data_IF_006378678897
#
_entry.id   IF_006378678897
#
_cell.length_a   1.000
_cell.length_b   1.000
_cell.length_c   1.000
_cell.angle_alpha   90.00
_cell.angle_beta   90.00
_cell.angle_gamma   90.00
#
_symmetry.space_group_name_H-M   'P 1'
#
loop_
_entity.id
_entity.type
_entity.pdbx_description
1 polymer ?
#
# COMPACT_ATOMS: atom_id res chain seq x y z
N UNK A 1 0.80 -31.93 61.26
CA UNK A 1 0.09 -30.77 60.12
C UNK A 1 0.94 -29.94 59.39
N UNK A 2 0.50 -30.45 57.96
CA UNK A 2 0.90 -30.06 56.78
C UNK A 2 0.85 -28.66 56.42
N UNK A 3 1.08 -27.44 56.66
CA UNK A 3 0.74 -26.60 55.50
C UNK A 3 1.43 -26.49 53.34
N UNK A 4 0.31 -26.96 52.91
CA UNK A 4 0.22 -26.93 51.68
C UNK A 4 -0.03 -25.40 51.82
N UNK A 5 1.40 -25.05 50.96
CA UNK A 5 1.05 -23.47 50.50
C UNK A 5 0.55 -23.68 48.66
N UNK A 6 -0.61 -23.13 48.33
CA UNK A 6 -0.97 -23.13 47.10
C UNK A 6 -0.76 -21.75 46.59
N UNK A 7 0.22 -22.16 45.60
CA UNK A 7 0.99 -21.41 44.56
C UNK A 7 -0.09 -20.67 43.79
N UNK A 8 -0.45 -19.32 43.56
CA UNK A 8 -1.49 -19.08 42.81
C UNK A 8 -1.05 -18.57 41.42
N UNK A 9 -0.99 -19.24 40.62
CA UNK A 9 0.43 -18.71 39.35
C UNK A 9 -1.06 -17.66 38.78
N UNK A 10 -0.57 -16.53 38.95
CA UNK A 10 -1.55 -15.25 37.69
C UNK A 10 -0.66 -15.56 36.54
N UNK A 11 -2.02 -16.20 35.82
CA UNK A 11 -2.11 -16.03 34.81
C UNK A 11 -1.96 -15.17 33.72
N UNK A 12 -0.80 -14.03 33.42
CA UNK A 12 -0.86 -13.29 32.33
C UNK A 12 -1.66 -13.28 31.39
N UNK A 13 -3.02 -12.83 31.13
CA UNK A 13 -3.54 -13.02 30.01
C UNK A 13 -3.44 -12.01 28.78
N UNK A 14 -2.08 -12.43 28.80
CA UNK A 14 -1.47 -11.32 27.53
C UNK A 14 -2.90 -10.94 26.60
N UNK A 15 -3.63 -10.05 26.93
CA UNK A 15 -4.42 -9.80 25.46
C UNK A 15 -3.80 -9.41 24.38
N UNK A 16 -3.20 -10.36 23.15
CA UNK A 16 -3.05 -10.03 22.34
C UNK A 16 -3.56 -9.12 21.67
N UNK A 17 -3.69 -7.83 21.33
CA UNK A 17 -4.42 -6.87 20.68
C UNK A 17 -3.98 -6.99 19.13
N UNK A 18 -3.96 -7.97 18.64
CA UNK A 18 -4.07 -8.17 17.06
C UNK A 18 -4.97 -7.61 16.58
N UNK A 19 -5.21 -5.94 15.77
CA UNK A 19 -5.52 -5.56 14.95
C UNK A 19 -6.06 -6.33 12.96
N UNK A 20 -6.91 -6.55 12.74
CA UNK A 20 -7.54 -6.84 11.31
C UNK A 20 -8.08 -5.82 10.55
N UNK A 21 -7.22 -5.46 9.67
CA UNK A 21 -7.94 -4.33 8.68
C UNK A 21 -8.06 -5.19 7.05
N UNK A 22 -9.30 -5.30 6.86
CA UNK A 22 -9.88 -5.68 5.48
C UNK A 22 -9.64 -4.77 5.12
N UNK A 23 -9.36 -5.33 3.67
CA UNK A 23 -9.15 -3.97 2.16
C UNK A 23 -9.35 -4.60 1.37
N UNK A 24 -10.24 -4.24 0.73
CA UNK A 24 -10.92 -4.26 -1.00
C UNK A 24 -11.61 -2.80 -1.51
N UNK A 25 -11.71 -3.06 -2.80
CA UNK A 25 -12.04 -2.18 -4.05
C UNK A 25 -13.65 -2.14 -4.21
N UNK A 26 -14.35 -3.22 -3.14
CA UNK A 26 -15.76 -3.56 -3.32
C UNK A 26 -17.07 -3.48 -2.05
N UNK A 27 -17.96 -2.73 -2.75
CA UNK A 27 -18.80 -2.54 -1.76
C UNK A 27 -20.38 -2.70 -2.53
N UNK A 28 -20.14 -3.83 -3.39
CA UNK A 28 -21.63 -4.38 -4.29
C UNK A 28 -21.78 -3.69 -5.49
N UNK A 29 -22.54 -2.69 -5.17
CA UNK A 29 -22.73 -1.83 -6.68
C UNK A 29 -21.68 -0.93 -7.11
N UNK A 30 -20.69 -0.68 -6.18
CA UNK A 30 -19.47 0.26 -6.82
C UNK A 30 -18.28 -0.67 -6.78
N UNK A 31 -17.95 -0.73 -7.50
CA UNK A 31 -16.51 -1.63 -7.54
C UNK A 31 -16.04 -1.40 -8.61
N UNK A 32 -15.11 -0.50 -7.96
CA UNK A 32 -13.71 0.53 -8.68
C UNK A 32 -12.57 -0.25 -9.11
N UNK A 33 -12.61 -0.57 -10.35
CA UNK A 33 -11.09 -1.52 -10.40
C UNK A 33 -10.24 -0.22 -10.27
N UNK A 34 -8.58 -1.14 -10.35
CA UNK A 34 -7.60 -0.57 -10.28
C UNK A 34 -7.07 -0.70 -11.56
N UNK A 35 -6.27 -0.03 -12.55
CA UNK A 35 -5.56 -0.01 -13.49
C UNK A 35 -4.40 0.42 -13.33
N UNK A 36 -3.12 -0.01 -14.69
CA UNK A 36 -2.16 0.83 -15.02
C UNK A 36 -2.46 2.04 -15.27
N UNK A 37 -1.32 2.76 -15.50
CA UNK A 37 -1.68 4.43 -16.08
C UNK A 37 -1.78 4.39 -17.90
N UNK A 38 -1.56 3.26 -18.55
CA UNK A 38 -2.64 2.79 -19.79
C UNK A 38 -3.98 2.44 -19.67
N UNK A 39 -4.53 1.95 -18.83
CA UNK A 39 -5.83 1.38 -18.60
C UNK A 39 -5.72 -0.12 -18.30
N UNK A 40 -5.04 -0.88 -18.10
CA UNK A 40 -4.72 -2.25 -18.14
C UNK A 40 -5.11 -2.98 -17.02
N UNK A 41 -5.94 -3.69 -16.24
CA UNK A 41 -6.24 -4.37 -15.11
C UNK A 41 -4.79 -4.13 -14.40
N UNK A 42 -4.67 -4.29 -13.34
CA UNK A 42 -3.88 -5.02 -12.33
C UNK A 42 -4.15 -6.03 -12.29
N UNK A 43 -3.23 -7.70 -12.31
CA UNK A 43 -3.68 -8.84 -11.88
C UNK A 43 -2.86 -9.32 -10.90
N UNK A 44 -3.26 -11.09 -10.30
CA UNK A 44 -2.72 -11.68 -9.57
C UNK A 44 -1.78 -12.34 -10.04
N UNK A 45 -1.57 -12.24 -11.44
CA UNK A 45 -0.80 -13.65 -11.89
C UNK A 45 0.64 -12.86 -11.55
N UNK A 46 1.51 -14.34 -12.38
CA UNK A 46 3.32 -13.63 -12.99
C UNK A 46 2.73 -12.99 -14.13
N UNK A 47 3.41 -11.77 -14.57
CA UNK A 47 3.59 -11.11 -15.24
C UNK A 47 4.14 -9.46 -15.48
N UNK A 48 3.81 -8.37 -16.60
CA UNK A 48 3.88 -7.34 -16.53
C UNK A 48 3.39 -6.20 -16.30
N UNK A 49 1.87 -7.20 -15.22
CA UNK A 49 0.78 -5.62 -14.56
C UNK A 49 0.75 -6.60 -13.65
N UNK A 50 1.30 -7.16 -12.65
CA UNK A 50 0.62 -7.86 -11.08
C UNK A 50 0.77 -6.48 -10.15
N UNK A 51 -0.59 -6.89 -9.53
CA UNK A 51 -0.66 -5.47 -8.46
C UNK A 51 -0.36 -6.08 -7.26
N UNK A 52 0.17 -5.31 -6.30
CA UNK A 52 0.15 -5.42 -5.20
C UNK A 52 -0.37 -3.95 -4.04
N UNK A 53 -1.60 -4.52 -3.33
CA UNK A 53 -1.58 -3.63 -2.19
C UNK A 53 -0.69 -3.78 -0.84
N UNK A 54 -0.85 -2.58 -0.08
CA UNK A 54 -0.13 -2.30 1.22
C UNK A 54 -1.39 -1.45 2.26
N UNK A 55 -1.00 -1.92 3.36
CA UNK A 55 -1.93 -0.86 4.28
C UNK A 55 -0.51 -0.63 5.12
N UNK A 56 -0.92 0.68 5.63
CA UNK A 56 0.37 1.37 6.46
C UNK A 56 0.14 2.50 7.23
N UNK A 57 1.12 3.63 7.40
CA UNK A 57 1.06 4.67 7.47
C UNK A 57 2.89 5.41 7.06
N UNK A 58 2.13 6.78 6.51
CA UNK A 58 3.88 7.51 6.40
C UNK A 58 4.46 8.22 7.63
N UNK A 59 4.92 8.01 8.25
CA UNK A 59 5.73 8.52 9.24
C UNK A 59 6.61 9.94 9.22
N UNK A 60 5.89 10.72 9.93
CA UNK A 60 6.03 12.39 9.99
C UNK A 60 5.86 13.21 8.16
N UNK A 61 5.28 12.68 7.50
CA UNK A 61 4.91 13.19 6.35
C UNK A 61 3.79 13.77 6.55
N UNK A 62 3.34 14.98 6.21
CA UNK A 62 2.17 15.69 5.65
C UNK A 62 1.49 14.75 4.01
N UNK A 63 0.29 14.89 3.65
CA UNK A 63 -0.62 14.25 2.99
C UNK A 63 0.66 15.60 1.08
N UNK A 64 0.57 16.65 1.70
CA UNK A 64 1.09 17.36 0.61
C UNK A 64 3.04 17.11 1.00
N UNK A 65 3.41 16.32 1.46
CA UNK A 65 4.80 15.92 1.64
C UNK A 65 5.00 14.86 1.05
N UNK A 66 3.63 13.91 0.87
CA UNK A 66 3.76 12.94 0.49
C UNK A 66 3.23 12.69 -0.95
N UNK A 67 2.89 14.00 -1.81
CA UNK A 67 2.77 14.26 -2.43
C UNK A 67 3.92 14.63 -3.48
N UNK A 68 4.89 15.45 -2.60
CA UNK A 68 5.68 15.85 -3.17
C UNK A 68 7.21 15.29 -3.28
N UNK A 69 7.02 14.23 -2.44
CA UNK A 69 8.09 12.83 -2.64
C UNK A 69 8.01 12.15 -3.41
N UNK A 70 6.42 11.59 -3.61
CA UNK A 70 6.37 10.99 -5.24
C UNK A 70 6.59 11.78 -5.89
N UNK A 71 6.44 12.58 -6.33
CA UNK A 71 7.42 13.19 -7.78
C UNK A 71 8.47 13.57 -7.48
N UNK A 72 9.14 12.86 -6.69
CA UNK A 72 11.12 13.07 -6.67
C UNK A 72 11.56 11.58 -6.72
N UNK A 73 10.90 10.60 -6.05
CA UNK A 73 10.96 9.35 -6.16
C UNK A 73 10.28 8.25 -5.42
N UNK A 74 10.09 7.15 -6.13
CA UNK A 74 9.19 6.06 -5.65
C UNK A 74 9.89 5.49 -4.34
N UNK A 75 11.21 5.50 -4.60
CA UNK A 75 12.30 4.32 -3.51
C UNK A 75 11.86 5.11 -2.14
N UNK A 76 11.72 6.58 -2.47
CA UNK A 76 12.11 7.42 -1.22
C UNK A 76 10.70 7.45 -0.68
N UNK A 77 9.66 7.25 -1.15
CA UNK A 77 8.07 7.15 -1.00
C UNK A 77 7.84 5.51 -0.05
N UNK A 78 8.43 4.57 -0.90
CA UNK A 78 8.13 3.56 -0.39
C UNK A 78 9.07 3.29 1.08
N UNK A 79 10.04 3.70 1.06
CA UNK A 79 11.20 4.25 2.18
C UNK A 79 10.78 4.60 3.47
N UNK A 80 9.47 5.41 3.38
CA UNK A 80 9.30 6.13 4.23
C UNK A 80 7.55 5.82 4.77
N UNK A 81 7.48 4.65 4.28
CA UNK A 81 6.16 3.89 4.07
C UNK A 81 6.03 3.04 5.03
N UNK A 82 5.60 2.89 6.05
CA UNK A 82 5.67 2.12 7.43
C UNK A 82 4.66 1.02 7.07
N UNK A 83 4.38 -0.41 6.40
CA UNK A 83 3.33 -0.91 6.29
C UNK A 83 3.19 -1.85 7.13
N UNK A 84 1.82 -1.78 7.61
CA UNK A 84 1.19 -3.02 8.92
C UNK A 84 0.90 -4.44 8.01
N UNK A 85 1.07 -5.08 8.85
CA UNK A 85 0.98 -6.87 8.42
C UNK A 85 1.50 -7.05 7.08
N UNK A 86 1.07 -8.04 6.39
CA UNK A 86 0.90 -8.76 5.40
C UNK A 86 0.76 -7.75 4.00
N UNK A 87 1.46 -7.78 3.13
CA UNK A 87 0.76 -7.25 1.52
C UNK A 87 -0.44 -8.37 1.10
N UNK A 88 -1.12 -7.51 0.35
CA UNK A 88 -2.76 -8.10 -0.21
C UNK A 88 -2.25 -8.08 -1.30
N UNK A 89 -2.42 -9.47 -2.27
CA UNK A 89 -2.56 -9.82 -3.50
C UNK A 89 -4.10 -8.95 -4.43
N UNK A 90 -3.73 -8.92 -5.44
CA UNK A 90 -5.16 -8.91 -6.51
C UNK A 90 -6.02 -10.47 -6.59
N UNK A 91 -7.01 -10.35 -6.50
CA UNK A 91 -7.62 -11.34 -6.66
C UNK A 91 -7.88 -11.84 -8.38
N UNK A 92 -7.61 -13.16 -8.76
CA UNK A 92 -6.90 -13.17 -10.31
C UNK A 92 -8.77 -13.39 -10.60
N UNK A 93 -9.72 -12.74 -10.29
CA UNK A 93 -11.25 -12.79 -10.85
C UNK A 93 -12.15 -11.76 -10.02
N UNK A 94 -12.76 -10.48 -10.69
CA UNK A 94 -12.04 -10.20 -12.20
C UNK A 94 -10.54 -9.65 -11.97
N UNK A 95 -10.29 -9.49 -12.74
CA UNK A 95 -8.68 -8.55 -13.23
C UNK A 95 -9.19 -7.25 -12.04
N UNK A 96 -7.87 -6.43 -11.59
CA UNK A 96 -8.29 -4.78 -10.72
C UNK A 96 -8.84 -5.23 -9.64
N UNK A 97 -9.85 -6.31 -9.25
CA UNK A 97 -10.57 -6.23 -8.18
C UNK A 97 -9.05 -7.02 -6.78
N UNK A 98 -9.33 -6.66 -5.87
CA UNK A 98 -8.06 -6.75 -4.86
C UNK A 98 -9.43 -7.08 -3.37
N UNK A 99 -9.26 -8.22 -2.82
CA UNK A 99 -9.74 -8.44 -1.15
C UNK A 99 -8.59 -9.35 -0.04
N UNK A 100 -8.62 -8.85 0.48
CA UNK A 100 -7.66 -9.39 1.59
C UNK A 100 -7.46 -8.73 2.83
N UNK A 101 -7.19 -8.94 3.98
CA UNK A 101 -6.61 -8.32 5.06
C UNK A 101 -5.73 -8.57 5.75
N UNK A 102 -5.00 -7.10 6.06
CA UNK A 102 -3.75 -6.88 7.14
C UNK A 102 -3.82 -7.00 8.22
N UNK A 103 -3.00 -8.05 9.01
CA UNK A 103 -3.30 -8.32 10.89
C UNK A 103 -1.90 -7.67 10.77
N UNK A 104 -2.46 -6.78 12.09
CA UNK A 104 -0.82 -6.75 13.16
C UNK A 104 -1.15 -6.26 14.87
N UNK A 105 -0.28 -6.33 15.66
CA UNK A 105 0.19 -6.61 17.30
C UNK A 105 0.06 -4.68 16.79
N UNK A 106 -0.94 -4.14 16.91
CA UNK A 106 -0.43 -2.67 17.57
C UNK A 106 -0.04 -2.12 18.71
N UNK A 107 -0.20 -2.99 19.53
CA UNK A 107 0.16 -2.88 20.96
C UNK A 107 1.65 -3.35 21.04
N UNK A 108 2.61 -4.23 20.20
CA UNK A 108 3.61 -4.05 20.76
C UNK A 108 4.57 -4.08 19.41
N UNK A 109 4.36 -4.80 17.98
CA UNK A 109 4.92 -4.42 17.23
C UNK A 109 5.22 -3.67 16.23
N UNK A 110 3.72 -3.04 15.70
CA UNK A 110 3.27 -1.41 15.05
C UNK A 110 3.09 -0.45 16.06
N UNK A 111 3.09 -0.48 17.44
CA UNK A 111 2.80 0.36 17.93
C UNK A 111 2.94 2.27 17.28
N UNK A 112 4.17 2.22 16.77
CA UNK A 112 4.51 3.68 15.80
C UNK A 112 3.17 3.66 15.07
N UNK A 113 2.28 2.90 14.64
CA UNK A 113 0.83 2.90 13.94
C UNK A 113 -0.31 3.91 14.62
N UNK A 114 -0.44 3.80 15.88
CA UNK A 114 -1.38 3.86 16.26
C UNK A 114 -1.48 5.65 16.68
N UNK A 115 -2.66 6.32 16.24
CA UNK A 115 -2.84 7.89 15.88
C UNK A 115 -1.85 7.96 14.70
N UNK A 116 -1.74 7.75 13.70
CA UNK A 116 -1.37 8.21 12.27
C UNK A 116 -2.78 7.49 11.53
N UNK A 117 -2.46 8.17 10.49
CA UNK A 117 -3.55 7.95 9.06
C UNK A 117 -3.15 6.85 8.04
N UNK A 118 -4.29 6.03 8.05
CA UNK A 118 -4.42 4.83 7.62
C UNK A 118 -4.60 4.72 6.15
N UNK A 119 -2.90 4.38 5.26
CA UNK A 119 -2.74 4.40 3.44
C UNK A 119 -2.94 3.25 2.74
N UNK A 120 -3.64 3.08 1.82
CA UNK A 120 -3.68 1.73 1.12
C UNK A 120 -2.69 2.68 -0.07
N UNK A 121 -1.68 1.15 -0.51
CA UNK A 121 -0.69 1.80 -0.99
C UNK A 121 -0.51 1.16 -2.43
N UNK A 122 -0.57 1.46 -3.60
CA UNK A 122 -1.00 0.23 -4.80
C UNK A 122 0.59 0.48 -5.55
N UNK A 123 0.75 -0.70 -5.93
CA UNK A 123 1.94 -0.68 -7.34
C UNK A 123 2.03 -2.08 -8.11
N UNK A 124 1.72 -1.51 -9.40
CA UNK A 124 2.19 -2.25 -10.69
C UNK A 124 3.44 -3.32 -10.76
N UNK A 125 3.42 -4.07 -9.01
CA UNK A 125 4.80 -4.91 -9.40
C UNK A 125 4.49 -5.87 -7.84
N UNK A 126 5.09 -7.08 -8.36
CA UNK A 126 4.76 -7.94 -7.14
C UNK A 126 5.57 -7.53 -5.67
N UNK A 127 5.58 -6.56 -5.81
CA UNK A 127 6.33 -5.31 -4.50
C UNK A 127 6.14 -4.43 -4.53
N UNK A 128 6.06 -3.31 -3.59
CA UNK A 128 5.99 -2.07 -3.76
C UNK A 128 7.32 -1.35 -3.93
N UNK A 129 8.51 -2.17 -3.31
CA UNK A 129 9.89 -1.62 -3.85
C UNK A 129 10.45 -1.88 -5.66
N UNK A 130 9.74 -2.92 -6.49
CA UNK A 130 9.52 -2.79 -7.52
C UNK A 130 8.77 -2.41 -8.29
N UNK A 131 7.96 -1.59 -7.53
CA UNK A 131 6.55 -0.89 -8.37
C UNK A 131 7.43 0.45 -9.04
N UNK A 132 6.78 0.86 -10.40
CA UNK A 132 7.49 1.80 -11.13
C UNK A 132 5.80 2.84 -11.38
N UNK A 133 4.90 2.38 -10.82
CA UNK A 133 3.21 3.40 -10.96
C UNK A 133 2.97 2.99 -9.47
N UNK A 134 2.71 4.09 -9.20
CA UNK A 134 1.82 4.08 -7.80
C UNK A 134 0.44 4.65 -7.51
N UNK A 135 -0.36 4.14 -7.08
CA UNK A 135 -1.11 5.01 -6.32
C UNK A 135 -1.26 5.07 -4.52
N UNK A 136 -1.54 6.11 -3.95
CA UNK A 136 -1.96 5.98 -2.39
C UNK A 136 -3.17 6.97 -2.11
N UNK A 137 -3.72 6.19 -1.46
CA UNK A 137 -5.40 6.68 -1.05
C UNK A 137 -4.98 6.72 0.29
N UNK A 138 -5.54 7.79 1.04
CA UNK A 138 -5.56 7.59 2.32
C UNK A 138 -7.11 7.85 2.92
N UNK A 139 -7.39 6.74 4.03
CA UNK A 139 -8.79 6.44 4.63
C UNK A 139 -8.87 7.45 5.61
N UNK A 140 -10.17 7.17 5.32
CA UNK A 140 -10.94 8.87 6.72
C UNK A 140 -10.19 8.49 7.88
N UNK A 141 -10.08 6.97 8.49
CA UNK A 141 -10.05 7.19 9.47
C UNK A 141 -8.31 6.88 9.98
N UNK A 142 -7.92 6.90 11.15
CA UNK A 142 -6.84 6.32 12.13
C UNK A 142 -6.30 5.41 12.40
N UNK A 143 -4.91 4.70 12.54
CA UNK A 143 -5.07 3.48 13.34
C UNK A 143 -5.27 3.82 15.01
N UNK A 144 -5.54 2.60 15.37
CA UNK A 144 -6.28 3.08 16.56
C UNK A 144 -6.03 1.73 17.72
N UNK A 145 -5.41 1.31 19.16
CA UNK A 145 -4.64 0.30 19.41
C UNK A 145 -5.53 -0.60 20.27
N UNK A 146 -7.27 -0.62 19.88
CA UNK A 146 -8.20 -0.98 20.65
C UNK A 146 -8.44 -2.21 19.38
N UNK A 147 -9.03 -3.42 20.71
CA UNK A 147 -9.58 -4.63 19.89
C UNK A 147 -11.37 -4.27 19.14
N UNK A 148 -11.84 -3.11 19.74
CA UNK A 148 -13.39 -3.00 19.33
C UNK A 148 -13.37 -1.32 18.70
N UNK A 149 -12.33 -0.54 18.86
CA UNK A 149 -12.62 0.29 17.57
C UNK A 149 -11.02 0.67 17.08
N UNK A 150 -11.03 1.06 15.69
CA UNK A 150 -10.67 0.79 14.60
C UNK A 150 -11.17 1.21 13.31
N UNK A 151 -10.43 1.07 12.30
CA UNK A 151 -11.21 1.12 10.83
C UNK A 151 -12.10 -0.13 10.42
N UNK A 152 -11.58 -0.94 10.84
CA UNK A 152 -12.30 -2.67 10.93
C UNK A 152 -11.99 -2.92 9.21
N UNK A 153 -12.51 -2.24 8.90
CA UNK A 153 -12.53 -2.26 6.88
C UNK A 153 -11.88 -1.08 6.27
N UNK A 154 -10.78 -1.36 5.94
CA UNK A 154 -10.30 -0.25 4.82
C UNK A 154 -10.57 -0.07 3.04
N UNK A 155 -11.56 0.43 2.37
CA UNK A 155 -12.32 0.39 1.31
C UNK A 155 -11.60 1.32 0.36
N UNK A 156 -11.30 0.75 -0.51
CA UNK A 156 -10.48 1.80 -2.08
C UNK A 156 -12.00 2.25 -2.67
N UNK A 157 -12.40 2.86 -2.42
CA UNK A 157 -14.07 3.54 -2.76
C UNK A 157 -13.76 5.03 -2.63
N UNK A 158 -13.93 5.99 -4.33
CA UNK A 158 -14.18 7.46 -4.42
C UNK A 158 -15.22 7.83 -3.22
N UNK A 159 -14.45 8.85 -2.41
CA UNK A 159 -15.23 9.20 -1.40
C UNK A 159 -15.69 8.75 0.27
N UNK A 160 -14.46 7.70 -0.02
CA UNK A 160 -14.50 7.10 1.44
C UNK A 160 -13.08 7.87 1.62
N UNK A 161 -12.27 8.51 1.71
CA UNK A 161 -10.84 8.67 2.15
C UNK A 161 -10.66 9.74 0.68
N UNK A 162 -9.34 9.85 0.84
CA UNK A 162 -8.56 11.12 -0.16
C UNK A 162 -7.97 10.22 -0.84
N UNK A 163 -7.62 10.66 -2.47
CA UNK A 163 -6.83 10.29 -3.43
C UNK A 163 -5.61 10.99 -3.43
N UNK A 164 -4.45 10.65 -2.84
CA UNK A 164 -3.39 11.67 -3.10
C UNK A 164 -2.43 11.21 -4.01
N UNK A 165 -2.54 10.35 -4.71
CA UNK A 165 -1.14 9.69 -6.05
C UNK A 165 -2.24 8.98 -6.46
N UNK A 166 -2.33 8.93 -8.18
CA UNK A 166 -2.79 8.70 -8.93
C UNK A 166 -3.94 9.27 -9.53
N UNK A 167 -4.96 8.71 -10.18
CA UNK A 167 -6.02 9.04 -11.31
C UNK A 167 -7.40 8.38 -10.69
N UNK A 168 -8.28 8.93 -11.14
CA UNK A 168 -10.03 8.27 -10.90
C UNK A 168 -10.37 9.00 -12.16
N UNK A 169 -11.65 7.99 -12.98
CA UNK A 169 -12.46 8.13 -13.85
C UNK A 169 -11.81 8.70 -14.73
N UNK A 170 -10.48 7.91 -15.54
CA UNK A 170 -10.03 8.08 -16.30
C UNK A 170 -10.24 6.91 -17.32
N UNK A 171 -10.48 5.49 -16.85
CA UNK A 171 -10.84 4.60 -17.23
C UNK A 171 -12.34 3.98 -16.84
N UNK A 172 -13.21 3.46 -17.69
CA UNK A 172 -14.13 2.69 -17.49
C UNK A 172 -14.51 1.25 -18.17
N UNK A 173 -15.01 0.72 -16.91
CA UNK A 173 -15.22 -0.77 -17.38
C UNK A 173 -16.57 -1.43 -17.28
N UNK A 174 -16.97 -1.63 -18.26
CA UNK A 174 -18.73 -2.79 -18.59
C UNK A 174 -18.56 -3.98 -17.09
N UNK A 175 -19.02 -3.68 -15.72
CA UNK A 175 -19.04 -4.62 -14.90
C UNK A 175 -20.17 -5.71 -14.72
N UNK A 176 -21.33 -5.37 -15.68
CA UNK A 176 -22.67 -5.91 -16.24
C UNK A 176 -22.57 -6.50 -17.77
N UNK A 177 -23.37 -7.14 -17.94
CA UNK A 177 -23.27 -7.81 -19.57
C UNK A 177 -24.47 -6.88 -20.15
N UNK A 178 -24.87 -5.93 -19.57
CA UNK A 178 -26.45 -5.33 -19.78
C UNK A 178 -25.84 -3.46 -20.66
N UNK A 179 -25.80 -3.74 -21.68
CA UNK A 179 -24.83 -2.49 -22.98
C UNK A 179 -25.58 -0.80 -22.06
N UNK A 180 -26.73 -1.38 -21.25
CA UNK A 180 -27.18 0.12 -21.02
C UNK A 180 -27.24 0.53 -19.52
N UNK A 181 -25.88 -0.30 -19.06
CA UNK A 181 -25.05 0.45 -17.26
C UNK A 181 -24.05 1.19 -18.10
N UNK A 182 -23.75 2.49 -17.32
CA UNK A 182 -22.33 2.95 -17.77
C UNK A 182 -21.59 2.08 -17.15
N UNK A 183 -20.23 2.36 -17.80
CA UNK A 183 -19.19 2.16 -17.30
C UNK A 183 -18.79 2.04 -15.63
N UNK A 184 -18.06 0.90 -15.10
CA UNK A 184 -18.02 1.48 -13.65
C UNK A 184 -16.28 1.86 -13.64
N UNK A 185 -15.94 3.51 -13.08
CA UNK A 185 -15.16 4.26 -13.10
C UNK A 185 -13.93 3.45 -12.36
N UNK A 186 -12.39 3.52 -12.69
CA UNK A 186 -11.73 2.88 -12.11
C UNK A 186 -10.39 4.01 -11.79
N UNK A 187 -9.64 3.45 -10.84
CA UNK A 187 -8.41 3.92 -10.30
C UNK A 187 -7.46 3.52 -10.88
N UNK A 188 -6.64 4.70 -11.35
CA UNK A 188 -5.47 4.28 -12.19
C UNK A 188 -4.26 4.68 -11.68
N UNK A 189 -3.33 4.07 -11.22
CA UNK A 189 -2.08 4.10 -10.87
C UNK A 189 -1.52 5.08 -11.89
N UNK A 190 -0.19 6.17 -11.29
CA UNK A 190 0.61 7.12 -11.98
C UNK A 190 2.07 6.47 -12.18
N UNK A 191 2.48 6.93 -13.38
CA UNK A 191 4.02 6.80 -13.46
C UNK A 191 4.70 7.94 -12.74
N UNK A 192 5.82 7.42 -11.67
CA UNK A 192 6.46 8.17 -10.34
C UNK A 192 8.25 8.35 -11.07
N UNK A 193 8.15 9.09 -11.64
CA UNK A 193 9.91 9.42 -11.79
C UNK A 193 10.62 8.59 -11.18
N UNK A 194 11.07 7.60 -11.21
CA UNK A 194 12.37 6.65 -10.79
C UNK A 194 13.41 8.08 -10.72
N UNK A 195 14.85 8.56 -9.65
CA UNK A 195 15.41 8.81 -10.68
C UNK A 195 16.58 8.21 -11.29
N UNK A 196 16.84 8.41 -11.96
CA UNK A 196 18.03 7.50 -12.94
C UNK A 196 19.63 7.56 -11.80
N UNK A 197 20.16 6.11 -11.84
CA UNK A 197 21.23 6.53 -11.18
C UNK A 197 22.68 7.25 -12.23
N UNK A 198 22.51 8.19 -11.88
CA UNK A 198 23.08 9.84 -12.16
C UNK A 198 24.10 8.49 -13.57
N UNK A 199 23.92 8.45 -14.99
CA UNK A 199 25.14 8.01 -16.01
C UNK A 199 26.23 9.22 -16.03
N UNK A 200 26.39 10.46 -15.46
CA UNK A 200 27.12 11.79 -15.01
C UNK A 200 28.09 10.78 -13.50
N UNK A 201 27.58 10.09 -12.96
CA UNK A 201 28.41 9.45 -11.81
C UNK A 201 29.14 8.45 -12.36
N UNK A 202 28.81 7.35 -13.30
CA UNK A 202 29.27 6.59 -13.84
C UNK A 202 30.23 6.78 -14.83
N UNK A 203 30.35 7.85 -15.64
CA UNK A 203 31.14 8.97 -16.83
C UNK A 203 32.11 9.21 -15.69
N UNK A 204 32.10 10.04 -14.79
CA UNK A 204 32.84 10.93 -14.34
C UNK A 204 33.94 9.19 -13.45
N UNK A 205 33.64 8.04 -12.79
CA UNK A 205 34.04 7.22 -12.86
C UNK A 205 35.39 6.41 -13.53
N UNK A 206 34.36 6.30 -14.84
CA UNK A 206 34.97 6.06 -16.32
C UNK A 206 36.08 7.24 -16.34
N UNK A 207 35.92 8.07 -16.44
CA UNK A 207 37.25 9.44 -16.71
C UNK A 207 38.24 9.13 -15.55
N UNK A 208 38.02 8.93 -14.38
CA UNK A 208 38.90 8.76 -13.86
C UNK A 208 39.79 7.74 -13.57
N UNK A 209 38.76 6.45 -13.75
CA UNK A 209 40.05 4.77 -14.06
C UNK A 209 40.39 5.57 -15.44
N UNK A 210 40.17 6.14 -16.29
CA UNK A 210 40.77 6.57 -17.56
C UNK A 210 42.24 7.27 -17.34
N UNK A 211 42.17 8.22 -16.34
CA UNK A 211 43.26 9.13 -15.67
C UNK A 211 44.13 8.03 -15.30
N UNK A 212 43.77 7.52 -14.30
CA UNK A 212 44.06 6.61 -13.43
C UNK A 212 45.11 5.37 -14.34
N UNK A 213 44.84 5.09 -15.21
CA UNK A 213 45.64 4.17 -16.27
C UNK A 213 47.01 4.88 -16.82
N UNK A 214 46.56 5.82 -17.29
CA UNK A 214 47.62 6.49 -18.36
C UNK A 214 48.87 7.10 -17.40
N UNK A 215 48.99 6.50 -16.14
CA UNK A 215 50.25 7.34 -14.99
C UNK A 215 50.78 5.65 -14.58
N UNK A 216 50.71 4.41 -15.31
CA UNK A 216 51.54 3.37 -15.48
C UNK A 216 52.25 3.45 -17.03
#
# INVERSE_FOLDING_TARGET
MKLLGIAAFAAQISVVSAISIQVNNDNGFDTNLVTDNTGALLTSGAGANVGTVAIGHFGGLSDAGITSLATTSVSNLVTSFSQVGSLVNFSATPDGFFVGSATADLTGGDSSAVGKGVFIVIGNSSSLAAATQMLVFRYEDDFVDTPFEGPGTASLINGTGTLLIGEYNNFGFDNDSNPSTPDAPAFNLVVIPIPEPSSTALLGLGGLAFFLRRRR
#
